data_IF_709534995550
#
_entry.id   IF_709534995550
#
_cell.length_a   1.000
_cell.length_b   1.000
_cell.length_c   1.000
_cell.angle_alpha   90.00
_cell.angle_beta   90.00
_cell.angle_gamma   90.00
#
_symmetry.space_group_name_H-M   'P 1'
#
loop_
_entity.id
_entity.type
_entity.pdbx_description
1 polymer ?
#
# COMPACT_ATOMS: atom_id res chain seq x y z
N UNK A 1 -9.89 -29.41 -4.55
CA UNK A 1 -8.12 -28.97 -4.49
C UNK A 1 -7.16 -29.56 -3.86
N UNK A 2 -6.71 -30.18 -4.64
CA UNK A 2 -5.22 -31.22 -4.08
C UNK A 2 -4.31 -30.22 -2.85
N UNK A 3 -4.31 -31.05 -1.94
CA UNK A 3 -3.45 -30.35 -0.62
C UNK A 3 -1.96 -28.72 -1.66
N UNK A 4 -2.12 -29.76 -2.65
CA UNK A 4 -0.64 -29.69 -3.27
C UNK A 4 -0.69 -28.25 -3.85
N UNK A 5 -2.14 -28.14 -4.79
CA UNK A 5 -2.36 -27.06 -5.47
C UNK A 5 -2.09 -25.76 -4.24
N UNK A 6 -1.92 -25.63 -3.21
CA UNK A 6 -2.33 -24.78 -2.19
C UNK A 6 -1.10 -24.00 -1.58
N UNK A 7 -0.23 -25.28 -2.14
CA UNK A 7 1.22 -24.56 -1.91
C UNK A 7 1.48 -23.54 -2.66
N UNK A 8 1.61 -23.68 -4.00
CA UNK A 8 1.20 -22.76 -5.20
C UNK A 8 0.75 -21.57 -4.91
N UNK A 9 -0.16 -21.26 -4.70
CA UNK A 9 -1.35 -20.67 -3.82
C UNK A 9 -0.68 -19.36 -3.54
N UNK A 10 -0.20 -20.27 -2.22
CA UNK A 10 0.65 -19.53 -1.26
C UNK A 10 1.88 -18.91 -1.54
N UNK A 11 2.77 -19.52 -2.54
CA UNK A 11 3.60 -18.70 -3.20
C UNK A 11 3.39 -17.69 -4.22
N UNK A 12 2.11 -17.28 -4.65
CA UNK A 12 1.58 -16.48 -5.29
C UNK A 12 0.83 -15.55 -3.96
N UNK A 13 0.32 -15.67 -3.33
CA UNK A 13 0.17 -14.39 -2.77
C UNK A 13 0.90 -14.34 -1.80
N UNK A 14 2.15 -14.73 -1.00
CA UNK A 14 3.31 -13.84 -0.28
C UNK A 14 3.79 -12.81 -0.85
N UNK A 15 4.46 -12.76 -2.66
CA UNK A 15 4.85 -11.76 -2.82
C UNK A 15 3.95 -10.14 -3.24
N UNK A 16 2.57 -10.48 -2.81
CA UNK A 16 1.43 -9.32 -2.75
C UNK A 16 1.31 -8.81 -1.71
N UNK A 17 1.49 -10.06 -0.78
CA UNK A 17 1.63 -9.30 0.69
C UNK A 17 2.76 -8.64 0.91
N UNK A 18 3.85 -8.76 0.62
CA UNK A 18 5.17 -8.03 0.99
C UNK A 18 5.23 -6.76 -0.21
N UNK A 19 4.56 -6.83 -1.52
CA UNK A 19 4.55 -5.50 -2.00
C UNK A 19 3.22 -4.51 -1.20
N UNK A 20 2.10 -5.29 -0.93
CA UNK A 20 1.56 -4.17 0.10
C UNK A 20 2.43 -4.12 1.15
N UNK A 21 2.73 -4.44 1.88
CA UNK A 21 3.43 -4.41 3.06
C UNK A 21 4.56 -3.04 2.77
N UNK A 22 5.09 -3.04 1.59
CA UNK A 22 6.31 -2.46 1.22
C UNK A 22 5.45 -1.23 0.87
N UNK A 23 4.64 -0.97 0.12
CA UNK A 23 3.29 0.34 -0.28
C UNK A 23 3.34 1.00 1.35
N UNK A 24 2.66 0.37 2.18
CA UNK A 24 2.02 0.63 3.65
C UNK A 24 3.21 1.45 4.31
N UNK A 25 4.85 0.91 4.55
CA UNK A 25 5.74 1.40 5.44
C UNK A 25 5.94 3.01 4.50
N UNK A 26 6.53 2.68 2.93
CA UNK A 26 6.33 3.80 2.26
C UNK A 26 5.23 4.89 2.63
N UNK A 27 4.51 4.53 2.58
CA UNK A 27 3.37 5.41 2.82
C UNK A 27 2.70 6.03 4.56
N UNK A 28 3.89 5.07 5.69
CA UNK A 28 3.63 5.85 6.50
C UNK A 28 5.20 6.68 6.78
N UNK A 29 5.93 6.81 5.93
CA UNK A 29 7.34 7.53 5.89
C UNK A 29 7.29 9.10 5.86
N UNK A 30 6.11 9.28 5.42
CA UNK A 30 5.78 10.69 5.06
C UNK A 30 5.26 11.52 6.72
N UNK A 31 5.33 10.86 7.73
CA UNK A 31 4.75 11.41 8.94
C UNK A 31 5.51 11.07 10.26
N UNK A 32 6.10 12.07 11.02
CA UNK A 32 7.02 11.99 11.86
C UNK A 32 6.59 10.96 13.11
N UNK A 33 4.96 11.28 13.51
CA UNK A 33 4.17 11.00 14.19
C UNK A 33 3.79 9.10 14.21
N UNK A 34 3.65 8.42 13.05
CA UNK A 34 4.10 7.11 12.85
C UNK A 34 5.61 6.29 12.91
N UNK A 35 6.73 7.14 13.17
CA UNK A 35 7.96 6.99 13.10
C UNK A 35 8.34 5.32 13.80
N UNK A 36 7.39 5.70 14.57
CA UNK A 36 7.85 4.51 15.86
C UNK A 36 7.23 2.79 14.99
N UNK A 37 5.59 3.20 14.37
CA UNK A 37 5.50 2.21 13.76
C UNK A 37 5.72 1.50 12.62
N UNK A 38 6.93 2.46 12.02
CA UNK A 38 7.64 2.30 10.81
C UNK A 38 9.00 0.83 11.03
N UNK A 39 9.51 0.93 12.59
CA UNK A 39 10.05 -0.16 12.68
C UNK A 39 9.61 -1.24 13.01
N UNK A 40 8.52 -1.46 12.94
CA UNK A 40 7.61 -2.89 14.06
C UNK A 40 7.34 -3.13 12.03
N UNK A 41 6.68 -1.96 11.29
CA UNK A 41 6.14 -2.52 10.26
C UNK A 41 7.74 -3.29 8.97
N UNK A 42 8.85 -2.13 9.56
CA UNK A 42 9.79 -2.87 8.64
C UNK A 42 10.69 -4.33 9.06
N UNK A 43 10.30 -4.32 10.45
CA UNK A 43 10.68 -5.60 11.36
C UNK A 43 9.80 -6.60 10.63
N UNK A 44 8.52 -7.02 10.21
CA UNK A 44 7.56 -7.43 10.25
C UNK A 44 7.55 -8.06 8.23
N UNK A 45 8.20 -6.87 7.69
CA UNK A 45 8.33 -7.06 6.10
C UNK A 45 9.90 -7.84 5.98
N UNK A 46 10.65 -7.30 7.43
CA UNK A 46 12.14 -8.39 7.20
C UNK A 46 11.70 -10.05 7.66
N UNK A 47 10.49 -10.34 8.69
CA UNK A 47 10.32 -11.74 8.80
C UNK A 47 9.64 -12.13 7.66
N UNK A 48 8.66 -11.53 7.14
CA UNK A 48 8.08 -11.62 6.14
C UNK A 48 8.84 -12.33 4.51
N UNK A 49 10.21 -11.24 4.58
CA UNK A 49 10.95 -12.02 3.36
C UNK A 49 11.73 -12.93 3.91
N UNK A 50 11.96 -13.32 5.07
CA UNK A 50 13.08 -14.31 5.93
C UNK A 50 12.35 -15.59 5.47
N UNK A 51 10.42 -15.58 5.64
CA UNK A 51 9.82 -16.99 5.89
C UNK A 51 9.33 -16.87 4.50
N UNK A 52 9.13 -16.04 3.21
CA UNK A 52 8.95 -16.34 1.52
C UNK A 52 9.86 -17.03 1.41
N UNK A 53 11.48 -16.45 1.33
CA UNK A 53 12.67 -16.96 1.51
C UNK A 53 12.95 -18.62 1.77
N UNK A 54 12.65 -18.65 2.82
CA UNK A 54 12.55 -20.26 3.88
C UNK A 54 11.82 -20.92 2.93
N UNK A 55 10.27 -20.62 2.62
CA UNK A 55 8.83 -21.29 2.39
C UNK A 55 9.49 -21.66 0.79
N UNK A 56 10.05 -20.81 -0.43
CA UNK A 56 10.20 -20.67 -1.90
C UNK A 56 11.64 -22.18 -1.54
N UNK A 57 12.56 -22.00 -0.89
CA UNK A 57 13.66 -22.78 -0.67
C UNK A 57 13.36 -23.85 -0.38
N UNK A 58 12.22 -24.12 0.15
CA UNK A 58 11.41 -25.44 0.73
C UNK A 58 10.65 -25.73 -0.39
N UNK A 59 10.02 -25.50 -1.26
CA UNK A 59 8.96 -26.06 -2.28
C UNK A 59 10.32 -26.10 -3.15
N UNK A 60 11.27 -25.43 -3.82
CA UNK A 60 12.07 -25.63 -4.52
C UNK A 60 13.31 -27.18 -4.61
N UNK A 61 13.33 -27.02 -3.14
CA UNK A 61 14.01 -28.18 -2.47
C UNK A 61 13.12 -29.50 -2.95
N UNK A 62 11.56 -29.58 -2.69
CA UNK A 62 10.76 -30.41 -2.50
C UNK A 62 10.35 -30.39 -4.14
N UNK A 63 10.26 -29.55 -4.99
CA UNK A 63 10.24 -30.07 -6.31
C UNK A 63 11.66 -30.80 -7.27
N UNK A 64 12.91 -30.34 -6.71
CA UNK A 64 13.74 -31.31 -7.52
C UNK A 64 14.14 -32.61 -7.21
N UNK A 65 13.03 -33.27 -6.16
CA UNK A 65 13.53 -34.62 -5.70
C UNK A 65 11.91 -35.36 -6.50
N UNK A 66 11.06 -34.28 -6.85
CA UNK A 66 9.66 -34.98 -7.48
C UNK A 66 9.44 -34.83 -9.17
N UNK A 67 10.48 -33.91 -9.31
CA UNK A 67 10.47 -33.60 -11.00
C UNK A 67 11.64 -33.45 -11.76
N UNK A 68 11.77 -33.85 -12.62
CA UNK A 68 12.94 -33.10 -13.69
C UNK A 68 13.70 -32.11 -12.74
N UNK A 69 15.10 -31.61 -13.11
CA UNK A 69 15.17 -30.60 -13.06
C UNK A 69 15.11 -28.85 -13.72
N UNK A 70 14.86 -29.84 -14.96
CA UNK A 70 14.20 -28.81 -16.18
C UNK A 70 12.92 -27.95 -15.85
N UNK A 71 12.01 -28.88 -15.18
CA UNK A 71 10.54 -28.88 -15.05
C UNK A 71 10.20 -27.90 -13.71
N UNK A 72 11.19 -28.19 -12.86
CA UNK A 72 11.18 -27.15 -11.55
C UNK A 72 11.23 -25.82 -12.20
N UNK A 73 11.53 -24.85 -12.77
CA UNK A 73 10.96 -23.53 -13.37
C UNK A 73 9.92 -23.53 -13.30
N UNK A 74 9.43 -24.41 -14.76
CA UNK A 74 7.95 -24.45 -14.84
C UNK A 74 6.69 -24.43 -13.61
N UNK A 75 7.11 -25.05 -13.01
CA UNK A 75 6.55 -25.25 -10.96
C UNK A 75 6.60 -23.82 -10.93
N UNK A 76 7.91 -23.32 -10.54
CA UNK A 76 8.09 -21.76 -9.74
C UNK A 76 7.32 -20.82 -10.59
N UNK A 77 7.40 -21.21 -11.93
CA UNK A 77 6.75 -19.90 -12.61
C UNK A 77 5.25 -19.40 -13.03
N UNK A 78 4.72 -20.65 -12.68
CA UNK A 78 2.98 -20.82 -12.57
C UNK A 78 2.88 -21.65 -11.22
N UNK A 79 2.97 -21.03 -10.13
CA UNK A 79 2.48 -21.56 -9.02
C UNK A 79 0.81 -21.96 -8.79
N UNK A 80 0.50 -23.34 -8.89
CA UNK A 80 -0.99 -23.75 -8.37
C UNK A 80 -1.43 -23.77 -9.93
N UNK A 81 -1.00 -23.67 -10.72
CA UNK A 81 -0.95 -23.95 -12.39
C UNK A 81 -1.46 -25.59 -12.49
N UNK A 82 -2.12 -26.01 -13.61
CA UNK A 82 -2.45 -27.20 -13.87
C UNK A 82 -1.58 -28.31 -14.04
N UNK A 83 -0.37 -27.97 -13.84
CA UNK A 83 0.90 -28.96 -13.64
C UNK A 83 0.83 -29.54 -12.12
N UNK A 84 0.58 -28.61 -10.86
CA UNK A 84 0.08 -29.11 -9.87
C UNK A 84 -0.61 -29.49 -9.55
N UNK A 85 -1.87 -29.94 -10.14
CA UNK A 85 -3.31 -30.76 -9.81
C UNK A 85 -3.07 -32.16 -11.16
N UNK A 86 -1.48 -32.43 -11.65
CA UNK A 86 -1.77 -33.47 -11.73
C UNK A 86 -2.15 -34.72 -11.02
N UNK A 87 -2.48 -35.89 -10.88
CA UNK A 87 -2.34 -37.02 -10.17
C UNK A 87 -1.45 -37.72 -10.29
N UNK A 88 -0.12 -37.33 -10.93
CA UNK A 88 1.05 -37.75 -11.22
C UNK A 88 2.25 -37.65 -10.09
N UNK A 89 1.89 -36.04 -10.18
CA UNK A 89 2.51 -35.34 -8.97
C UNK A 89 2.30 -35.27 -7.86
N UNK A 90 1.30 -35.41 -7.16
CA UNK A 90 0.40 -35.64 -5.98
C UNK A 90 1.03 -37.08 -5.56
N UNK A 91 1.48 -38.33 -6.21
CA UNK A 91 1.59 -39.70 -6.29
C UNK A 91 3.29 -39.35 -5.70
N UNK A 92 4.28 -39.05 -6.32
CA UNK A 92 5.33 -38.78 -6.35
C UNK A 92 5.81 -38.06 -5.37
N UNK A 93 5.40 -36.77 -4.80
CA UNK A 93 4.99 -36.19 -3.81
C UNK A 93 4.81 -36.78 -2.60
N UNK A 94 3.42 -37.59 -2.35
CA UNK A 94 3.58 -38.35 -1.18
C UNK A 94 4.41 -39.77 -0.95
N UNK A 95 5.05 -40.01 -1.95
CA UNK A 95 5.80 -40.88 -1.98
C UNK A 95 7.14 -40.41 -1.27
N UNK A 96 7.60 -39.29 -1.91
CA UNK A 96 8.73 -38.54 -1.47
C UNK A 96 8.56 -37.94 0.68
N UNK A 97 7.47 -37.36 0.45
CA UNK A 97 6.97 -37.03 1.50
C UNK A 97 6.80 -38.31 2.90
N UNK A 98 6.32 -39.26 2.63
CA UNK A 98 5.93 -40.51 3.26
C UNK A 98 4.95 -40.32 4.12
N UNK A 99 5.24 -40.68 5.62
CA UNK A 99 4.86 -39.71 6.61
C UNK A 99 4.43 -38.65 7.14
N UNK A 100 5.23 -37.55 6.95
CA UNK A 100 5.48 -36.00 6.81
C UNK A 100 4.59 -35.37 6.04
N UNK A 101 3.43 -36.27 4.95
CA UNK A 101 2.78 -35.43 4.48
C UNK A 101 1.86 -34.78 4.70
N UNK A 102 1.07 -35.31 5.69
CA UNK A 102 -0.36 -34.77 6.23
C UNK A 102 0.45 -33.72 7.34
N UNK A 103 1.52 -33.68 7.75
CA UNK A 103 1.66 -32.78 8.59
C UNK A 103 2.36 -31.72 7.90
N UNK A 104 3.44 -31.82 6.89
CA UNK A 104 3.55 -31.02 5.90
C UNK A 104 2.42 -29.93 5.59
N UNK A 105 1.61 -30.63 4.82
CA UNK A 105 0.36 -30.52 4.24
C UNK A 105 -0.42 -28.99 4.94
N UNK A 106 -0.76 -29.84 6.51
CA UNK A 106 -1.46 -29.13 7.15
C UNK A 106 -0.36 -27.69 7.09
N UNK A 107 0.52 -27.81 7.33
CA UNK A 107 1.37 -26.23 7.73
C UNK A 107 1.53 -25.72 6.52
N UNK A 108 1.58 -26.35 5.32
CA UNK A 108 0.78 -25.20 4.21
C UNK A 108 -0.34 -24.57 3.52
N UNK A 109 -1.69 -25.43 4.13
CA UNK A 109 -2.80 -24.79 4.36
C UNK A 109 -2.96 -23.82 5.69
N UNK A 110 -2.53 -23.80 7.14
CA UNK A 110 -2.44 -23.04 7.47
C UNK A 110 -1.73 -21.70 6.99
N UNK A 111 -0.58 -21.55 6.37
CA UNK A 111 0.10 -21.31 5.67
C UNK A 111 -1.01 -19.92 4.99
N UNK A 112 -1.61 -20.53 4.00
CA UNK A 112 -2.48 -20.04 3.57
C UNK A 112 -3.74 -19.47 4.17
N UNK A 113 -4.11 -19.81 4.75
CA UNK A 113 -5.45 -18.98 5.70
C UNK A 113 -4.93 -17.96 6.23
N UNK A 114 -3.55 -18.06 6.90
CA UNK A 114 -3.13 -16.75 7.30
C UNK A 114 -2.82 -15.80 6.64
N UNK A 115 -2.05 -16.23 5.31
CA UNK A 115 -1.58 -14.84 4.12
C UNK A 115 -3.11 -14.50 3.62
N UNK A 116 -4.70 -15.20 3.59
CA UNK A 116 -5.60 -14.78 3.16
C UNK A 116 -6.42 -14.06 4.19
N UNK A 117 -6.14 -14.21 5.62
CA UNK A 117 -6.49 -13.27 6.60
C UNK A 117 -5.76 -12.18 6.23
N UNK A 118 -4.60 -12.20 5.80
CA UNK A 118 -3.42 -11.00 6.08
C UNK A 118 -4.03 -10.40 4.60
N UNK A 119 -4.56 -10.75 3.18
CA UNK A 119 -4.72 -10.09 2.31
C UNK A 119 -6.36 -9.30 2.60
N UNK A 120 -7.34 -9.91 3.03
CA UNK A 120 -8.56 -9.34 3.85
C UNK A 120 -8.20 -7.92 4.61
N UNK A 121 -7.42 -8.32 5.89
CA UNK A 121 -7.08 -7.08 6.44
C UNK A 121 -6.12 -6.01 5.87
N UNK A 122 -5.41 -6.51 4.81
CA UNK A 122 -4.79 -5.24 3.72
C UNK A 122 -5.76 -4.49 3.08
N UNK A 123 -6.88 -5.51 2.80
CA UNK A 123 -7.85 -4.72 1.57
C UNK A 123 -7.46 -5.07 0.58
N UNK A 124 -6.17 -6.07 0.42
CA UNK A 124 -5.37 -6.25 -0.88
C UNK A 124 -6.49 -6.79 -2.36
N UNK A 125 -6.03 -6.33 -3.63
CA UNK A 125 -7.04 -7.31 -4.90
C UNK A 125 -6.46 -8.37 -5.18
N UNK A 126 -7.16 -9.17 -6.21
CA UNK A 126 -6.71 -10.06 -6.60
C UNK A 126 -5.32 -9.79 -7.25
N UNK A 127 -4.30 -8.66 -7.81
CA UNK A 127 -3.37 -8.64 -8.25
C UNK A 127 -2.09 -8.21 -6.95
N UNK A 128 -2.90 -8.11 -6.13
CA UNK A 128 -1.65 -8.06 -4.87
C UNK A 128 -1.41 -6.19 -5.31
N UNK A 129 -1.82 -5.63 -6.27
CA UNK A 129 -1.84 -3.99 -5.60
C UNK A 129 -3.17 -4.00 -4.73
N UNK A 130 -2.59 -2.74 -3.96
CA UNK A 130 -3.84 -2.54 -2.94
C UNK A 130 -4.64 -2.06 -3.46
N UNK A 131 -6.38 -2.42 -3.41
CA UNK A 131 -7.05 -2.25 -3.86
C UNK A 131 -7.20 -0.91 -2.27
N UNK A 132 -6.46 0.26 -3.05
CA UNK A 132 -7.15 1.75 -2.63
C UNK A 132 -8.27 1.70 -3.86
N UNK A 133 -9.30 1.69 -3.33
CA UNK A 133 -10.55 1.53 -3.98
C UNK A 133 -10.71 2.60 -5.46
N UNK A 134 -11.45 2.85 -6.47
CA UNK A 134 -10.44 3.68 -8.10
C UNK A 134 -10.85 4.83 -7.49
N UNK A 135 -11.98 5.24 -6.18
CA UNK A 135 -12.28 6.24 -5.16
C UNK A 135 -11.05 6.81 -4.97
N UNK A 136 -10.29 6.47 -4.05
CA UNK A 136 -9.68 6.95 -3.00
C UNK A 136 -8.17 7.40 -3.97
N UNK A 137 -7.15 6.86 -5.40
CA UNK A 137 -6.79 7.36 -5.97
C UNK A 137 -7.35 8.37 -6.98
N UNK A 138 -8.78 8.52 -7.14
CA UNK A 138 -9.57 9.94 -7.69
C UNK A 138 -9.26 11.01 -6.64
N UNK A 139 -9.18 10.67 -5.45
CA UNK A 139 -9.62 11.98 -4.84
C UNK A 139 -7.81 12.28 -4.36
N UNK A 140 -6.82 11.91 -3.90
CA UNK A 140 -5.83 12.30 -4.25
C UNK A 140 -5.07 12.13 -5.08
N UNK A 141 -5.30 13.07 -5.97
CA UNK A 141 -5.03 13.06 -7.52
C UNK A 141 -3.18 13.04 -7.55
N UNK A 142 -2.62 13.84 -6.71
CA UNK A 142 -1.14 13.71 -6.38
C UNK A 142 -0.90 13.80 -4.84
N UNK A 143 0.24 12.97 -4.56
CA UNK A 143 0.26 12.16 -3.18
C UNK A 143 1.15 13.81 -2.30
N UNK A 144 2.73 13.78 -3.24
CA UNK A 144 3.87 14.57 -2.49
C UNK A 144 2.78 16.19 -2.85
N UNK A 145 1.61 16.84 -3.62
CA UNK A 145 1.19 18.07 -3.48
C UNK A 145 -0.05 17.72 -2.05
N UNK A 146 -0.48 16.60 -2.05
CA UNK A 146 -1.51 16.73 -0.67
C UNK A 146 -1.00 16.93 0.65
N UNK A 147 0.99 16.06 0.31
CA UNK A 147 1.17 15.90 1.98
C UNK A 147 1.69 17.64 2.15
N UNK A 148 1.97 18.08 0.79
CA UNK A 148 2.39 19.46 1.16
C UNK A 148 1.12 20.95 1.05
N UNK A 149 0.19 20.12 0.72
CA UNK A 149 -0.99 21.07 1.30
C UNK A 149 -1.27 20.84 3.08
N UNK A 150 -1.34 19.60 3.77
CA UNK A 150 -1.39 19.36 4.76
C UNK A 150 -0.56 19.87 5.54
N UNK A 151 0.93 19.97 5.24
CA UNK A 151 2.13 20.38 6.15
C UNK A 151 2.02 22.07 6.48
N UNK A 152 0.85 22.37 5.19
CA UNK A 152 1.04 23.82 5.02
C UNK A 152 -0.07 24.49 6.04
N UNK A 153 -1.44 23.62 6.13
CA UNK A 153 -2.18 23.73 6.87
C UNK A 153 -1.91 23.75 8.43
N UNK A 154 -1.24 22.31 8.83
CA UNK A 154 -0.51 22.28 10.53
C UNK A 154 0.58 23.28 10.61
N UNK A 155 0.84 23.84 9.68
CA UNK A 155 2.06 25.06 10.20
C UNK A 155 1.27 26.53 10.39
N UNK A 156 0.40 26.43 9.30
CA UNK A 156 -0.42 27.79 9.66
C UNK A 156 -1.20 27.88 11.78
N UNK A 157 -1.85 26.54 11.85
CA UNK A 157 -2.82 26.08 12.50
C UNK A 157 -1.52 26.18 14.11
N UNK A 158 -0.68 25.27 13.69
CA UNK A 158 0.68 24.84 14.88
C UNK A 158 -0.36 23.81 15.24
N UNK A 159 -1.11 23.02 14.93
CA UNK A 159 -1.69 21.80 15.16
C UNK A 159 -1.51 20.76 13.87
N UNK A 160 -1.44 19.53 14.61
CA UNK A 160 -1.72 17.83 13.36
C UNK A 160 -3.45 18.50 12.93
N UNK A 161 -2.78 17.47 11.73
CA UNK A 161 -4.07 17.79 10.42
C UNK A 161 -5.42 16.79 11.62
N UNK A 162 -5.06 15.97 12.33
CA UNK A 162 -5.78 14.94 13.30
C UNK A 162 -6.02 15.83 14.69
N UNK A 163 -5.57 16.93 15.15
CA UNK A 163 -6.51 17.81 15.75
C UNK A 163 -7.32 19.01 15.74
N UNK A 164 -7.35 19.23 14.15
CA UNK A 164 -7.82 19.96 13.77
C UNK A 164 -9.40 19.25 13.24
N UNK A 165 -9.83 17.84 13.33
CA UNK A 165 -10.60 17.25 13.09
C UNK A 165 -12.04 17.42 13.67
N UNK A 166 -12.82 17.60 12.65
CA UNK A 166 -14.13 17.73 13.30
C UNK A 166 -15.05 16.52 12.92
N UNK A 167 -16.02 16.48 13.62
CA UNK A 167 -16.95 14.98 13.40
C UNK A 167 -17.82 15.36 11.94
N UNK A 168 -17.93 16.49 11.59
CA UNK A 168 -18.49 16.34 10.37
C UNK A 168 -17.13 15.89 9.21
N UNK A 169 -16.21 16.06 9.18
CA UNK A 169 -15.12 15.68 8.36
C UNK A 169 -15.17 14.14 8.11
N UNK A 170 -15.46 13.22 8.74
CA UNK A 170 -16.17 11.66 9.29
C UNK A 170 -15.23 10.99 10.14
N UNK A 171 -15.15 9.48 10.29
CA UNK A 171 -15.14 8.89 11.55
C UNK A 171 -13.87 8.52 11.37
N UNK A 172 -13.16 8.24 12.59
CA UNK A 172 -11.57 8.43 13.11
C UNK A 172 -11.42 7.04 12.91
N UNK A 173 -12.64 5.73 12.89
CA UNK A 173 -12.25 4.61 12.73
C UNK A 173 -10.68 3.86 12.43
N UNK A 174 -10.08 3.67 13.58
CA UNK A 174 -8.53 3.08 12.81
C UNK A 174 -8.79 1.86 12.07
N UNK A 175 -9.88 0.78 12.07
CA UNK A 175 -9.96 -0.16 11.53
C UNK A 175 -10.31 0.24 10.34
N UNK A 176 -11.19 1.34 9.90
CA UNK A 176 -11.42 1.54 8.41
C UNK A 176 -10.20 2.31 8.11
N UNK A 177 -8.95 1.91 7.35
CA UNK A 177 -7.91 2.78 6.36
C UNK A 177 -8.54 3.64 5.30
N UNK A 178 -9.50 3.41 4.98
CA UNK A 178 -10.09 4.20 3.85
C UNK A 178 -11.30 4.99 4.17
N UNK A 179 -11.55 4.70 5.05
CA UNK A 179 -12.58 6.69 5.81
C UNK A 179 -11.48 6.81 6.79
N UNK A 180 -10.14 6.60 7.24
CA UNK A 180 -9.53 7.57 7.77
C UNK A 180 -8.84 8.42 7.12
N UNK A 181 -8.40 8.21 5.45
CA UNK A 181 -8.00 9.03 4.17
C UNK A 181 -8.98 9.74 3.60
N UNK A 182 -10.40 9.17 3.39
CA UNK A 182 -11.66 10.55 3.16
C UNK A 182 -11.57 11.31 4.31
N UNK A 183 -12.14 11.16 5.69
CA UNK A 183 -11.80 11.87 6.71
C UNK A 183 -10.22 12.91 6.67
N UNK A 184 -9.29 12.29 6.44
CA UNK A 184 -8.12 13.37 6.01
C UNK A 184 -8.42 14.25 5.09
N UNK A 185 -8.82 13.50 4.08
CA UNK A 185 -9.07 14.66 2.60
C UNK A 185 -10.23 15.79 3.37
N UNK A 186 -11.00 15.29 3.45
CA UNK A 186 -12.22 16.36 4.11
C UNK A 186 -11.89 17.44 4.97
N UNK A 187 -10.83 17.22 5.85
CA UNK A 187 -10.80 17.66 7.04
C UNK A 187 -9.31 18.84 6.36
N UNK A 188 -8.88 18.37 5.72
CA UNK A 188 -7.70 19.09 4.67
C UNK A 188 -8.37 20.15 3.60
N UNK A 189 -9.75 19.71 3.13
CA UNK A 189 -10.38 21.01 1.98
C UNK A 189 -10.96 21.50 2.70
N UNK A 190 -12.11 21.60 3.94
CA UNK A 190 -12.47 22.04 4.70
C UNK A 190 -11.47 23.14 5.44
N UNK A 191 -10.61 23.06 6.07
CA UNK A 191 -9.16 23.52 6.59
C UNK A 191 -8.93 25.10 5.46
N UNK A 192 -8.63 24.37 4.35
CA UNK A 192 -7.91 25.17 3.31
C UNK A 192 -9.06 25.49 2.70
N UNK A 193 -10.57 25.92 2.78
CA UNK A 193 -11.63 26.75 2.79
C UNK A 193 -11.74 27.69 3.63
N UNK A 194 -11.99 27.45 5.20
CA UNK A 194 -11.87 28.33 6.08
C UNK A 194 -10.90 29.29 6.32
N UNK A 195 -9.24 28.82 5.86
CA UNK A 195 -7.98 29.81 6.08
C UNK A 195 -8.15 30.91 5.03
N UNK A 196 -8.97 31.17 3.98
CA UNK A 196 -9.31 32.12 3.55
C UNK A 196 -9.26 33.45 4.18
N UNK A 197 -10.45 33.21 5.09
CA UNK A 197 -10.54 34.31 5.84
C UNK A 197 -9.44 34.61 6.60
N UNK A 198 -8.66 34.08 7.47
CA UNK A 198 -7.43 34.33 8.53
C UNK A 198 -5.82 34.36 7.67
N UNK A 199 -5.85 33.73 6.50
CA UNK A 199 -4.58 33.59 6.14
C UNK A 199 -4.56 34.41 5.10
N UNK A 200 -5.60 34.83 4.11
CA UNK A 200 -6.21 35.49 2.99
C UNK A 200 -6.04 34.58 1.48
N UNK A 201 -6.20 35.19 0.85
CA UNK A 201 -7.17 34.59 -0.48
C UNK A 201 -5.72 33.78 -1.10
N UNK A 202 -4.64 34.17 -0.93
CA UNK A 202 -3.44 33.71 -2.32
C UNK A 202 -3.25 32.77 -1.14
N UNK A 203 -2.55 32.52 0.22
CA UNK A 203 -2.17 31.31 1.01
C UNK A 203 -3.27 30.18 1.18
N UNK A 204 -4.53 30.39 1.15
CA UNK A 204 -5.50 29.57 1.11
C UNK A 204 -5.51 28.59 -0.47
N UNK A 205 -5.30 29.82 -1.51
CA UNK A 205 -5.53 29.41 -2.79
C UNK A 205 -4.65 28.20 -3.28
N UNK A 206 -3.41 29.05 -2.80
CA UNK A 206 -2.27 27.68 -3.10
C UNK A 206 -2.36 26.32 -1.86
N UNK A 207 -2.58 26.37 -1.04
CA UNK A 207 -3.17 25.19 -0.22
C UNK A 207 -4.29 24.19 -0.89
N UNK A 208 -5.54 25.20 -1.46
CA UNK A 208 -6.81 24.18 -2.12
C UNK A 208 -6.33 23.64 -3.18
N UNK A 209 -5.50 24.47 -4.14
CA UNK A 209 -4.41 23.82 -5.09
C UNK A 209 -3.71 22.42 -4.61
N UNK A 210 -2.95 22.00 -3.99
CA UNK A 210 -2.47 20.95 -3.56
C UNK A 210 -3.00 20.37 -2.96
N UNK A 211 -4.67 20.13 -2.19
CA UNK A 211 -5.21 19.37 -1.62
C UNK A 211 -5.67 19.06 -2.81
N UNK A 212 -6.64 19.80 -3.62
CA UNK A 212 -7.49 19.23 -4.78
C UNK A 212 -6.94 18.81 -6.25
N UNK A 213 -5.48 19.28 -5.53
CA UNK A 213 -4.51 18.96 -6.94
C UNK A 213 -5.32 19.35 -8.66
N UNK A 214 -5.85 20.47 -8.61
CA UNK A 214 -6.91 21.63 -9.31
C UNK A 214 -5.49 22.37 -10.08
N UNK A 215 -5.20 22.05 -11.41
CA UNK A 215 -3.94 22.85 -12.10
C UNK A 215 -4.39 22.97 -13.79
N UNK A 216 -5.73 22.56 -14.22
CA UNK A 216 -6.31 22.64 -14.99
C UNK A 216 -5.91 21.54 -16.11
N UNK A 217 -5.11 20.20 -15.83
CA UNK A 217 -4.48 20.00 -16.86
C UNK A 217 -4.89 18.39 -16.40
N UNK A 218 -4.87 17.32 -17.42
CA UNK A 218 -4.52 16.12 -17.46
C UNK A 218 -3.79 15.42 -17.27
N UNK A 219 -2.45 15.51 -16.80
CA UNK A 219 -1.64 15.05 -16.39
C UNK A 219 -1.00 15.66 -14.79
N UNK A 220 -1.52 14.68 -14.06
CA UNK A 220 -1.23 15.26 -12.41
C UNK A 220 0.25 14.53 -11.69
N UNK A 221 1.54 13.91 -12.88
CA UNK A 221 2.73 13.96 -12.20
C UNK A 221 3.99 14.96 -12.29
N UNK A 222 4.77 14.74 -11.21
CA UNK A 222 5.27 15.67 -11.17
C UNK A 222 6.87 15.42 -11.69
N UNK A 223 6.58 14.23 -12.36
CA UNK A 223 7.53 14.10 -13.34
C UNK A 223 7.31 14.86 -14.98
N UNK A 224 6.10 15.54 -15.40
CA UNK A 224 5.98 16.03 -16.05
C UNK A 224 5.86 17.85 -16.39
N UNK A 225 6.62 18.33 -17.10
CA UNK A 225 7.17 19.49 -17.14
C UNK A 225 5.99 20.72 -17.37
N UNK A 226 5.00 20.57 -17.66
CA UNK A 226 4.47 21.26 -17.78
C UNK A 226 3.21 21.20 -16.43
N UNK A 227 3.02 19.97 -15.82
CA UNK A 227 2.61 19.91 -14.76
C UNK A 227 3.36 20.37 -13.61
N UNK A 228 4.86 20.43 -13.09
CA UNK A 228 5.76 21.47 -12.86
C UNK A 228 5.58 22.64 -12.60
N UNK A 229 5.83 23.32 -14.13
CA UNK A 229 5.06 24.64 -14.48
C UNK A 229 4.03 24.85 -13.83
N UNK A 230 2.95 24.23 -14.08
CA UNK A 230 1.91 24.46 -13.37
C UNK A 230 1.92 24.78 -12.07
N UNK A 231 2.63 23.71 -11.39
CA UNK A 231 2.80 23.57 -9.81
C UNK A 231 3.46 24.96 -9.24
N UNK A 232 4.07 25.32 -10.08
CA UNK A 232 4.98 26.49 -9.35
C UNK A 232 4.32 27.71 -9.65
N UNK A 233 4.07 27.92 -10.56
CA UNK A 233 3.09 29.25 -10.41
C UNK A 233 1.91 29.22 -9.96
N UNK A 234 1.15 28.19 -9.47
CA UNK A 234 -0.32 28.05 -9.23
C UNK A 234 0.00 27.94 -7.23
N UNK A 235 0.98 27.41 -6.76
CA UNK A 235 1.54 27.02 -5.20
C UNK A 235 2.60 27.74 -5.05
N UNK A 236 4.22 27.93 -5.63
CA UNK A 236 4.84 28.50 -4.82
C UNK A 236 5.08 29.81 -5.28
N UNK A 237 5.08 30.50 -6.48
CA UNK A 237 4.41 31.83 -6.80
C UNK A 237 3.54 32.57 -5.90
N UNK A 238 2.61 31.89 -5.56
CA UNK A 238 1.54 32.21 -4.38
C UNK A 238 1.83 32.66 -3.19
N UNK A 239 2.62 31.17 -2.72
CA UNK A 239 3.19 31.56 -1.44
C UNK A 239 3.87 32.52 -1.15
N UNK A 240 4.77 32.69 -2.05
CA UNK A 240 5.99 33.91 -1.99
C UNK A 240 5.24 35.27 -1.78
N UNK A 241 4.42 35.31 -3.37
CA UNK A 241 4.05 36.67 -2.91
C UNK A 241 2.90 36.83 -1.11
N UNK A 242 2.63 35.54 -0.96
CA UNK A 242 1.93 35.95 0.72
C UNK A 242 2.78 36.59 1.43
N UNK A 243 4.32 35.61 1.52
CA UNK A 243 5.33 36.04 2.22
C UNK A 243 5.22 37.45 2.21
N UNK A 244 5.52 37.74 1.15
CA UNK A 244 6.31 39.02 0.61
C UNK A 244 5.41 40.20 1.10
N UNK A 245 4.05 40.12 1.20
CA UNK A 245 3.04 40.76 1.86
C UNK A 245 2.94 40.66 3.22
N UNK A 246 3.67 39.68 3.75
CA UNK A 246 3.24 39.32 6.02
C UNK A 246 4.95 39.81 6.32
N UNK A 247 5.79 40.33 5.50
CA UNK A 247 7.00 41.01 5.72
C UNK A 247 6.78 42.34 5.67
#
# INVERSE_FOLDING_TARGET
MSGIEVAGLVLGALPLLLAGLEFYAEGIAVTKRYWKYREEVNSLLDDLRAENAVYQNSIESLLLGVVDAKDVTEFLANPGGELWKTPGFERRLRKRLGTSYDPYLSTVLKLRTTAEKFKEKLKLGDSGQLTIPKRLGRMIRNQPLFALGVALIELWYGESLSELHEDEDGSLDPSDLQGSLLTKFNTADRLADELADDAGTKYSDAIRRCIRCDFSLRVNSLEDVHFQKAVFQGVVFKLKESYDFMG
#
